data_IF_278890912480
#
_entry.id   IF_278890912480
#
_cell.length_a   1.000
_cell.length_b   1.000
_cell.length_c   1.000
_cell.angle_alpha   90.00
_cell.angle_beta   90.00
_cell.angle_gamma   90.00
#
_symmetry.space_group_name_H-M   'P 1'
#
loop_
_entity.id
_entity.type
_entity.pdbx_description
1 polymer ?
#
# COMPACT_ATOMS: atom_id res chain seq x y z
N UNK A 1 -27.13 18.70 1.23
CA UNK A 1 -26.17 17.58 2.37
C UNK A 1 -24.97 17.83 1.61
N UNK A 2 -24.24 18.00 2.84
CA UNK A 2 -22.79 17.75 2.52
C UNK A 2 -22.22 16.35 2.84
N UNK A 3 -21.93 15.77 1.90
CA UNK A 3 -21.22 14.27 1.43
C UNK A 3 -19.80 14.29 2.61
N UNK A 4 -19.76 13.56 3.59
CA UNK A 4 -18.92 13.40 4.36
C UNK A 4 -18.10 12.25 4.24
N UNK A 5 -18.27 11.59 3.23
CA UNK A 5 -17.18 10.09 2.65
C UNK A 5 -16.46 10.49 1.62
N UNK A 6 -15.58 10.33 1.80
CA UNK A 6 -14.44 9.68 1.28
C UNK A 6 -14.43 8.42 1.02
N UNK A 7 -14.94 7.76 -0.36
CA UNK A 7 -14.69 6.31 -0.75
C UNK A 7 -13.30 6.26 -1.46
N UNK A 8 -12.23 5.64 -0.47
CA UNK A 8 -11.53 4.77 -1.33
C UNK A 8 -12.34 3.31 -2.02
N UNK A 9 -11.81 3.02 -3.38
CA UNK A 9 -12.83 2.22 -4.12
C UNK A 9 -13.64 0.89 -3.38
N UNK A 10 -14.64 0.44 -4.00
CA UNK A 10 -15.81 -0.21 -4.05
C UNK A 10 -15.53 -2.34 -3.65
N UNK A 11 -15.94 -2.54 -3.07
CA UNK A 11 -16.30 -4.38 -3.11
C UNK A 11 -14.73 -4.98 -1.64
N UNK A 12 -14.27 -4.49 -0.83
CA UNK A 12 -13.32 -5.54 0.15
C UNK A 12 -13.85 -4.61 1.18
N UNK A 13 -13.00 -5.68 2.35
CA UNK A 13 -12.46 -5.30 3.73
C UNK A 13 -11.34 -4.70 3.02
N UNK A 14 -11.13 -3.13 2.51
CA UNK A 14 -9.88 -2.12 2.06
C UNK A 14 -9.36 -2.39 3.57
N UNK A 15 -8.20 -2.27 4.10
CA UNK A 15 -7.46 -1.63 4.92
C UNK A 15 -6.47 -0.73 4.06
N UNK A 16 -6.58 0.73 5.63
CA UNK A 16 -5.73 1.89 5.12
C UNK A 16 -5.38 2.49 5.92
N UNK A 17 -4.55 3.41 6.07
CA UNK A 17 -4.25 4.29 7.01
C UNK A 17 -4.32 6.08 6.55
N UNK A 18 -5.24 6.67 7.62
CA UNK A 18 -5.55 8.33 6.66
C UNK A 18 -4.05 8.95 7.83
N UNK A 19 -3.40 10.21 7.29
CA UNK A 19 -2.41 10.80 8.14
C UNK A 19 -3.00 12.33 7.86
N UNK A 20 -3.06 13.06 9.03
CA UNK A 20 -2.96 14.35 9.00
C UNK A 20 -2.54 15.15 10.11
N UNK A 21 -2.29 16.19 10.21
CA UNK A 21 -1.17 17.10 10.63
C UNK A 21 -1.64 18.83 11.03
N UNK A 22 -1.16 19.60 11.46
CA UNK A 22 -1.56 20.92 10.93
C UNK A 22 -0.28 21.41 10.25
N UNK A 23 0.61 20.81 10.14
CA UNK A 23 1.65 21.21 9.25
C UNK A 23 1.77 20.97 7.93
N UNK A 24 0.57 19.96 7.86
CA UNK A 24 -0.02 19.35 6.23
C UNK A 24 -0.97 20.39 6.15
N UNK A 25 -1.72 21.70 6.27
CA UNK A 25 -2.74 22.56 6.04
C UNK A 25 -3.10 22.03 5.92
N UNK A 26 -4.19 21.97 4.49
CA UNK A 26 -5.93 21.21 4.02
C UNK A 26 -5.58 19.93 3.33
N UNK A 27 -4.25 19.55 3.58
CA UNK A 27 -3.54 17.91 2.61
C UNK A 27 -3.55 17.18 3.75
N UNK A 28 -4.07 16.06 3.13
CA UNK A 28 -4.16 14.50 3.92
C UNK A 28 -3.68 13.67 3.38
N UNK A 29 -3.08 12.36 3.53
CA UNK A 29 -2.62 11.38 2.69
C UNK A 29 -3.23 10.05 3.60
N UNK A 30 -3.61 9.23 2.44
CA UNK A 30 -3.80 7.63 2.66
C UNK A 30 -3.50 6.83 2.12
N UNK A 31 -3.38 5.26 2.73
CA UNK A 31 -2.77 4.38 1.79
C UNK A 31 -4.32 3.67 1.72
N UNK A 32 -4.31 2.23 0.81
CA UNK A 32 -5.27 1.23 0.85
C UNK A 32 -4.25 -0.41 0.44
N UNK A 33 -4.28 -1.54 1.05
CA UNK A 33 -3.78 -2.44 1.31
C UNK A 33 -3.69 -3.00 0.29
N UNK A 34 -5.08 -2.94 -0.92
CA UNK A 34 -5.00 -3.76 -2.49
C UNK A 34 -4.77 -2.59 -3.29
N UNK A 35 -4.21 -1.29 -3.20
CA UNK A 35 -3.60 -0.46 -3.90
C UNK A 35 -2.44 -0.13 -4.04
N UNK A 36 -1.96 -0.16 -4.90
CA UNK A 36 -0.58 0.79 -5.07
C UNK A 36 -0.38 1.99 -5.22
N UNK A 37 -0.89 2.40 -4.78
CA UNK A 37 -0.78 4.44 -4.37
C UNK A 37 -0.51 4.63 -2.52
N UNK A 38 0.07 6.18 -3.25
CA UNK A 38 -0.14 7.04 -2.04
C UNK A 38 -1.14 7.93 -1.99
N UNK A 39 -1.80 8.39 -1.52
CA UNK A 39 -3.22 9.13 -1.90
C UNK A 39 -3.15 10.43 -1.22
N UNK A 40 -2.88 11.36 -1.82
CA UNK A 40 -2.89 13.27 -1.36
C UNK A 40 -4.32 13.94 -1.44
N UNK A 41 -4.81 13.75 -0.32
CA UNK A 41 -6.37 14.82 0.00
C UNK A 41 -6.37 15.73 0.09
N UNK A 42 -7.07 16.32 -0.72
CA UNK A 42 -7.88 17.56 -0.30
C UNK A 42 -8.76 17.87 1.17
N UNK A 43 -8.61 18.22 2.23
CA UNK A 43 -9.14 17.89 3.23
C UNK A 43 -10.40 18.88 3.13
N UNK A 44 -10.06 19.82 2.47
CA UNK A 44 -11.41 20.47 2.06
C UNK A 44 -12.63 20.54 1.12
N UNK A 45 -11.92 19.86 0.34
CA UNK A 45 -13.02 19.36 -1.18
C UNK A 45 -13.38 17.75 -1.34
N UNK A 46 -12.61 16.91 -0.33
CA UNK A 46 -13.04 15.41 0.78
C UNK A 46 -12.97 14.66 -0.56
N UNK A 47 -11.38 14.76 -1.26
CA UNK A 47 -11.51 14.38 -2.83
C UNK A 47 -9.87 14.02 -2.62
N UNK A 48 -9.49 12.88 -3.33
CA UNK A 48 -7.98 12.42 -4.06
C UNK A 48 -7.86 13.88 -4.63
N UNK A 49 -6.77 14.58 -4.85
CA UNK A 49 -6.61 15.60 -6.03
C UNK A 49 -5.69 15.00 -6.88
N UNK A 50 -6.42 15.30 -8.16
CA UNK A 50 -5.81 15.42 -9.43
C UNK A 50 -4.50 14.48 -9.77
N UNK A 51 -3.68 14.92 -9.63
CA UNK A 51 -2.24 14.37 -8.96
C UNK A 51 -1.51 13.76 -7.93
N UNK A 52 -3.02 13.33 -7.05
CA UNK A 52 -2.38 13.08 -5.94
C UNK A 52 -2.88 11.54 -5.78
N UNK A 53 -2.65 10.64 -6.90
CA UNK A 53 -2.24 9.31 -6.98
C UNK A 53 -0.88 9.44 -7.06
N UNK A 54 -0.11 8.95 -5.97
CA UNK A 54 1.59 8.84 -6.01
C UNK A 54 2.01 7.70 -5.61
N UNK A 55 2.67 6.61 -6.96
CA UNK A 55 2.84 5.82 -7.09
C UNK A 55 3.90 5.02 -6.11
N UNK A 56 3.99 3.45 -5.17
CA UNK A 56 4.39 3.05 -4.88
C UNK A 56 4.74 1.93 -5.82
N UNK A 57 6.33 2.07 -6.29
CA UNK A 57 6.56 1.16 -7.21
C UNK A 57 6.72 -0.17 -7.21
N UNK A 58 6.44 -1.34 -7.75
CA UNK A 58 6.71 -2.91 -7.15
C UNK A 58 6.44 -3.24 -5.79
N UNK A 59 4.95 -2.73 -5.62
CA UNK A 59 4.08 -3.27 -4.41
C UNK A 59 2.96 -3.61 -5.01
N UNK A 60 1.83 -4.58 -4.34
CA UNK A 60 0.97 -5.15 -4.90
C UNK A 60 -0.12 -3.78 -3.85
N UNK A 61 0.27 -3.17 -3.29
CA UNK A 61 -0.47 -2.36 -2.47
C UNK A 61 0.45 -0.98 -1.34
N UNK A 62 -0.10 -0.73 -0.31
CA UNK A 62 0.07 0.08 0.37
C UNK A 62 -0.67 0.26 1.47
N UNK A 63 0.14 -0.46 2.96
CA UNK A 63 -0.83 -0.33 4.18
C UNK A 63 -0.25 0.76 4.73
N UNK A 64 0.42 0.71 5.75
CA UNK A 64 0.82 1.57 6.91
C UNK A 64 1.43 2.87 6.73
N UNK A 65 1.08 3.87 7.22
CA UNK A 65 1.33 5.38 7.09
C UNK A 65 1.38 5.83 8.24
N UNK A 66 3.19 6.60 8.52
CA UNK A 66 2.76 7.44 9.39
C UNK A 66 3.31 8.52 8.82
N UNK A 67 3.44 10.30 9.25
CA UNK A 67 4.22 11.52 8.79
C UNK A 67 5.00 11.59 10.27
N UNK A 68 5.54 12.57 9.60
CA UNK A 68 6.88 13.06 10.51
C UNK A 68 6.72 14.25 10.08
N UNK A 69 6.19 15.52 11.38
CA UNK A 69 6.32 16.83 11.34
C UNK A 69 7.86 17.64 11.56
N UNK A 70 8.62 16.72 11.70
CA UNK A 70 9.98 17.22 12.16
C UNK A 70 10.67 17.43 10.88
N UNK A 71 10.53 16.46 9.97
CA UNK A 71 11.01 16.58 8.53
C UNK A 71 10.36 16.70 7.34
N UNK A 72 8.54 16.63 7.91
CA UNK A 72 7.85 16.99 6.49
C UNK A 72 7.60 16.12 5.64
N UNK A 73 8.31 14.90 6.33
CA UNK A 73 7.87 13.44 5.63
C UNK A 73 7.01 12.37 5.93
N UNK A 74 6.19 11.79 4.41
CA UNK A 74 5.45 10.73 5.06
C UNK A 74 6.32 9.38 4.61
N UNK A 75 6.12 8.41 5.59
CA UNK A 75 6.56 7.06 5.61
C UNK A 75 5.75 5.83 5.36
N UNK A 76 5.95 5.37 4.28
CA UNK A 76 4.64 4.32 3.41
C UNK A 76 5.14 2.92 3.60
N UNK A 77 4.69 2.03 4.40
CA UNK A 77 5.33 0.52 3.84
C UNK A 77 4.73 -0.16 2.84
N UNK A 78 5.46 -0.42 1.83
CA UNK A 78 4.64 -1.48 0.51
C UNK A 78 4.82 -2.68 1.35
N UNK A 79 3.34 -2.65 0.59
CA UNK A 79 2.19 -4.44 0.97
C UNK A 79 2.51 -4.71 -0.69
N UNK A 80 3.68 -5.82 -0.15
CA UNK A 80 4.10 -7.08 -1.13
C UNK A 80 3.38 -8.49 -1.17
N UNK A 81 2.96 -9.34 -2.53
CA UNK A 81 2.43 -10.46 -2.36
C UNK A 81 3.63 -11.91 -2.48
N UNK A 82 3.35 -12.93 -2.26
CA UNK A 82 4.68 -13.91 -2.17
C UNK A 82 3.77 -15.49 -2.32
N UNK A 83 3.91 -16.22 -3.08
CA UNK A 83 3.88 -17.53 -3.41
C UNK A 83 3.61 -18.66 -1.67
N UNK A 84 3.18 -19.72 -2.02
CA UNK A 84 2.52 -20.55 -0.80
C UNK A 84 4.16 -21.04 -0.90
N UNK A 85 4.46 -21.17 -1.77
CA UNK A 85 5.85 -22.15 -1.80
C UNK A 85 5.86 -23.37 -2.74
N UNK A 86 4.94 -24.20 -2.88
CA UNK A 86 5.35 -25.80 -3.49
C UNK A 86 4.18 -25.53 -4.41
N UNK A 87 3.40 -26.33 -5.50
CA UNK A 87 2.77 -27.28 -6.36
C UNK A 87 1.65 -28.03 -5.44
N UNK A 88 0.31 -27.53 -5.51
CA UNK A 88 -0.30 -27.84 -4.29
C UNK A 88 -0.48 -27.39 -2.89
N UNK A 89 0.52 -26.32 -2.39
CA UNK A 89 0.47 -25.67 -1.21
C UNK A 89 -0.51 -24.85 -1.39
N UNK A 90 -0.68 -24.11 -2.51
CA UNK A 90 -2.16 -23.14 -2.96
C UNK A 90 -2.97 -22.89 -2.71
N UNK A 91 -3.77 -24.90 -2.59
CA UNK A 91 -4.80 -24.88 -2.39
C UNK A 91 -5.04 -25.61 -0.94
N UNK A 92 -4.15 -25.61 -0.13
CA UNK A 92 -3.86 -26.04 0.97
C UNK A 92 -4.20 -25.27 2.50
N UNK A 93 -4.39 -25.36 3.61
CA UNK A 93 -4.29 -25.05 4.93
C UNK A 93 -2.54 -24.56 4.86
N UNK A 94 -1.64 -25.07 4.55
CA UNK A 94 -0.23 -24.84 4.49
C UNK A 94 -0.42 -23.50 4.13
N UNK A 95 -1.24 -22.75 2.97
CA UNK A 95 -0.88 -21.27 2.35
C UNK A 95 -1.63 -20.62 3.69
N UNK A 96 -1.10 -20.59 5.14
CA UNK A 96 -1.65 -19.89 6.27
C UNK A 96 -3.26 -20.27 6.70
N UNK A 97 -4.02 -19.64 7.45
CA UNK A 97 -5.37 -20.06 8.29
C UNK A 97 -6.62 -19.75 7.28
N UNK A 98 -6.47 -19.47 5.87
CA UNK A 98 -7.15 -18.75 5.23
C UNK A 98 -7.28 -19.26 3.77
N UNK A 99 -5.83 -20.06 3.30
CA UNK A 99 -5.92 -20.20 2.04
C UNK A 99 -5.14 -19.04 0.87
N UNK A 100 -4.26 -19.58 0.17
CA UNK A 100 -4.08 -18.63 -0.73
C UNK A 100 -5.45 -18.20 -1.25
N UNK A 101 -4.61 -16.39 -2.05
CA UNK A 101 -5.74 -16.01 -3.33
C UNK A 101 -4.97 -15.75 -4.46
N UNK A 102 -5.78 -15.38 -5.58
CA UNK A 102 -4.85 -15.30 -6.83
C UNK A 102 -4.09 -13.56 -6.57
N UNK A 103 -3.27 -13.28 -7.14
CA UNK A 103 -2.33 -12.54 -6.27
C UNK A 103 -1.03 -12.50 -7.69
N UNK A 104 -0.75 -11.06 -8.11
CA UNK A 104 0.31 -10.72 -9.04
C UNK A 104 2.08 -10.79 -7.79
N UNK A 105 2.61 -11.56 -8.07
CA UNK A 105 3.61 -11.01 -7.05
C UNK A 105 4.64 -9.79 -8.20
N UNK A 106 5.17 -8.80 -7.72
CA UNK A 106 5.78 -7.91 -7.83
C UNK A 106 6.95 -7.85 -7.92
N UNK A 107 7.93 -8.91 -7.04
CA UNK A 107 9.17 -8.61 -6.27
C UNK A 107 9.49 -9.87 -5.86
N UNK A 108 10.85 -10.40 -5.85
CA UNK A 108 11.50 -11.68 -5.65
C UNK A 108 11.59 -12.49 -6.75
N UNK A 109 11.79 -13.52 -6.42
CA UNK A 109 12.11 -14.69 -7.55
C UNK A 109 10.67 -14.79 -8.57
N UNK A 110 9.79 -15.01 -7.95
CA UNK A 110 8.65 -15.23 -8.21
C UNK A 110 7.72 -14.41 -9.31
N UNK A 111 9.06 -13.16 -9.23
CA UNK A 111 8.32 -11.75 -9.49
C UNK A 111 7.87 -11.91 -11.33
N UNK A 112 6.49 -11.53 -11.15
CA UNK A 112 6.40 -11.72 -13.44
C UNK A 112 4.94 -11.50 -13.34
N UNK A 113 4.41 -11.64 -14.17
CA UNK A 113 2.86 -10.74 -14.94
C UNK A 113 1.53 -11.97 -14.49
N UNK A 114 2.28 -13.18 -14.43
CA UNK A 114 1.22 -14.38 -14.20
C UNK A 114 0.52 -13.92 -13.00
N UNK A 115 -0.65 -14.86 -12.64
CA UNK A 115 -1.32 -14.54 -11.49
C UNK A 115 -1.08 -15.87 -10.99
N UNK A 116 -0.41 -16.36 -9.73
CA UNK A 116 -0.42 -17.04 -9.46
C UNK A 116 -0.85 -17.37 -7.50
N UNK A 117 -1.20 -18.58 -7.35
CA UNK A 117 -1.65 -18.52 -5.68
C UNK A 117 -0.46 -18.29 -4.89
N UNK A 118 -1.28 -17.21 -3.96
CA UNK A 118 -0.46 -16.32 -2.70
C UNK A 118 -0.58 -15.78 -2.06
N UNK A 119 -0.30 -14.88 -1.39
CA UNK A 119 -0.61 -14.39 -0.16
C UNK A 119 0.12 -12.48 -0.05
N UNK A 120 -0.83 -11.18 0.23
CA UNK A 120 -0.26 -10.50 0.24
C UNK A 120 -0.14 -9.80 1.97
N UNK A 121 0.76 -8.71 2.07
CA UNK A 121 1.26 -8.04 3.30
C UNK A 121 1.87 -8.73 4.54
N UNK A 122 1.58 -9.02 5.65
CA UNK A 122 1.93 -9.73 7.04
C UNK A 122 3.04 -10.92 6.67
N UNK A 123 2.45 -11.73 5.51
CA UNK A 123 3.17 -12.99 5.53
C UNK A 123 4.45 -12.54 4.46
N UNK A 124 4.47 -11.42 3.79
CA UNK A 124 5.14 -11.36 2.60
C UNK A 124 6.26 -9.72 3.17
N UNK A 125 5.49 -9.41 4.20
CA UNK A 125 6.18 -7.64 4.21
C UNK A 125 7.45 -7.89 5.30
N UNK A 126 8.44 -7.58 4.79
CA UNK A 126 9.85 -7.69 5.99
C UNK A 126 10.54 -8.51 5.64
N UNK A 127 10.27 -9.43 4.67
CA UNK A 127 11.30 -10.80 4.05
C UNK A 127 11.83 -10.45 2.97
N UNK A 128 13.02 -10.45 3.11
CA UNK A 128 14.34 -9.65 2.20
C UNK A 128 14.38 -10.13 0.99
N UNK A 129 13.77 -11.41 0.85
CA UNK A 129 13.61 -12.40 -0.51
C UNK A 129 12.09 -11.78 -1.34
N UNK A 130 11.53 -11.22 -0.05
CA UNK A 130 10.37 -10.99 -1.29
C UNK A 130 10.03 -9.11 -1.01
N UNK A 131 10.21 -8.40 -0.22
CA UNK A 131 10.04 -7.58 0.41
C UNK A 131 11.09 -6.52 0.19
N UNK A 132 11.62 -6.30 -1.04
CA UNK A 132 12.67 -5.46 -1.28
C UNK A 132 12.58 -3.67 -1.44
N UNK A 133 11.69 -3.35 -0.73
CA UNK A 133 10.98 -2.33 -1.07
C UNK A 133 11.21 -1.26 0.51
N UNK A 134 10.45 -2.23 1.37
CA UNK A 134 10.37 -1.89 2.93
C UNK A 134 9.27 -0.16 2.88
N UNK A 135 9.98 0.43 3.37
CA UNK A 135 9.21 1.56 3.48
C UNK A 135 9.92 3.02 2.59
N UNK A 136 8.61 3.49 1.69
CA UNK A 136 8.72 4.54 0.84
C UNK A 136 9.01 5.66 1.93
N UNK A 137 9.68 6.61 1.45
CA UNK A 137 9.68 7.95 2.42
C UNK A 137 9.43 8.81 1.13
N UNK A 138 8.06 10.10 1.29
CA UNK A 138 8.09 10.66 0.57
C UNK A 138 7.98 12.25 1.39
N UNK A 139 8.28 13.02 0.69
CA UNK A 139 8.83 14.80 1.46
C UNK A 139 7.49 15.06 0.58
N UNK A 140 6.63 16.00 1.46
CA UNK A 140 5.43 16.37 1.65
C UNK A 140 5.86 18.07 0.83
N UNK A 141 6.52 18.72 0.97
CA UNK A 141 7.43 20.31 0.38
C UNK A 141 7.87 20.01 -0.76
N UNK A 142 8.15 19.09 -1.46
CA UNK A 142 8.60 18.83 -2.98
C UNK A 142 7.92 17.82 -3.61
N UNK A 143 6.87 17.25 -2.93
CA UNK A 143 5.77 16.24 -3.71
C UNK A 143 7.04 15.55 -4.39
N UNK A 144 7.79 14.74 -3.62
CA UNK A 144 8.43 13.42 -4.32
C UNK A 144 8.63 12.51 -3.59
N UNK A 145 9.54 11.63 -3.72
CA UNK A 145 9.90 10.07 -3.44
C UNK A 145 11.46 10.15 -3.17
N UNK A 146 11.67 10.24 -1.80
CA UNK A 146 13.04 10.59 -1.30
C UNK A 146 13.92 9.03 -0.78
N UNK A 147 13.28 8.37 -0.39
CA UNK A 147 13.58 6.97 -0.18
C UNK A 147 12.92 5.72 -0.52
N UNK A 148 13.60 4.82 -0.12
CA UNK A 148 13.22 3.26 0.10
C UNK A 148 13.77 2.49 0.97
#
# INVERSE_FOLDING_TARGET
EISTNITFIDDGYSRGYVVTHPSLGDVGYATDRDSPFLYKIDLSDRSVMDDGKIPVPLSHGAEQLVYSPVNGHVFVRSTVCCTCGFEGADNGPDCGRYGGDNVTVTTGPWAGPNIIMGRCGYSCDGNAATDINGVFEYDTKNDKLVGK
#
